data_IF_722322695892
#
_entry.id   IF_722322695892
#
_cell.length_a   1.000
_cell.length_b   1.000
_cell.length_c   1.000
_cell.angle_alpha   90.00
_cell.angle_beta   90.00
_cell.angle_gamma   90.00
#
_symmetry.space_group_name_H-M   'P 1'
#
loop_
_entity.id
_entity.type
_entity.pdbx_description
1 polymer ?
#
# COMPACT_ATOMS: atom_id res chain seq x y z
N UNK A 1 1.44 -18.19 -1.72
CA UNK A 1 2.74 -16.82 -1.85
C UNK A 1 1.89 -15.55 -2.29
N UNK A 2 1.32 -14.44 -1.11
CA UNK A 2 0.79 -13.52 -1.42
C UNK A 2 1.40 -12.68 -2.83
N UNK A 3 0.49 -11.79 -3.22
CA UNK A 3 1.38 -11.08 -4.45
C UNK A 3 1.27 -9.73 -4.24
N UNK A 4 2.16 -8.48 -4.16
CA UNK A 4 1.92 -7.60 -3.82
C UNK A 4 2.29 -6.55 -5.03
N UNK A 5 1.30 -5.47 -5.01
CA UNK A 5 1.73 -4.57 -6.32
C UNK A 5 2.75 -3.41 -5.69
N UNK A 6 3.59 -3.24 -6.11
CA UNK A 6 4.18 -1.50 -5.65
C UNK A 6 4.23 -0.22 -6.47
N UNK A 7 3.72 0.47 -6.16
CA UNK A 7 3.51 1.74 -7.16
C UNK A 7 4.50 2.70 -6.12
N UNK A 8 5.52 3.30 -6.97
CA UNK A 8 6.40 4.03 -6.57
C UNK A 8 7.18 4.38 -7.22
N UNK A 9 7.49 6.05 -8.09
CA UNK A 9 8.27 6.69 -9.39
C UNK A 9 9.73 6.73 -8.29
N UNK A 10 9.82 6.95 -7.52
CA UNK A 10 11.27 6.76 -7.04
C UNK A 10 12.08 5.27 -6.71
N UNK A 11 13.09 4.90 -7.96
CA UNK A 11 13.23 3.81 -8.00
C UNK A 11 13.91 3.03 -6.56
N UNK A 12 14.94 4.05 -5.97
CA UNK A 12 15.34 3.55 -4.73
C UNK A 12 14.61 2.83 -3.72
N UNK A 13 13.53 3.61 -3.78
CA UNK A 13 12.40 3.16 -2.50
C UNK A 13 12.09 1.49 -3.04
N UNK A 14 11.30 1.87 -4.18
CA UNK A 14 10.92 0.39 -4.91
C UNK A 14 11.41 -0.35 -4.74
N UNK A 15 12.88 -0.26 -5.40
CA UNK A 15 13.94 -1.05 -5.28
C UNK A 15 14.30 -2.12 -3.81
N UNK A 16 14.26 -1.16 -3.06
CA UNK A 16 14.58 -1.31 -1.27
C UNK A 16 13.02 -2.34 -1.15
N UNK A 17 12.20 -1.97 -1.47
CA UNK A 17 10.68 -2.65 -1.06
C UNK A 17 10.56 -3.74 -1.23
N UNK A 18 11.25 -4.24 -2.68
CA UNK A 18 11.15 -5.39 -3.27
C UNK A 18 11.79 -6.06 -2.81
N UNK A 19 13.08 -6.13 -2.37
CA UNK A 19 14.06 -6.86 -2.42
C UNK A 19 13.60 -7.24 -0.77
N UNK A 20 12.97 -6.37 0.35
CA UNK A 20 13.15 -6.73 1.40
C UNK A 20 11.58 -7.55 1.66
N UNK A 21 10.58 -7.45 0.43
CA UNK A 21 9.56 -8.52 0.35
C UNK A 21 9.54 -9.75 0.13
N UNK A 22 10.17 -9.16 -1.27
CA UNK A 22 11.01 -11.25 -1.62
C UNK A 22 11.78 -11.79 -0.60
N UNK A 23 12.09 -11.13 0.11
CA UNK A 23 13.33 -12.17 1.03
C UNK A 23 12.54 -12.76 1.86
N UNK A 24 10.69 -12.05 2.25
CA UNK A 24 10.03 -12.48 2.70
C UNK A 24 8.96 -13.58 2.79
N UNK A 25 9.32 -13.69 1.34
CA UNK A 25 8.58 -15.27 0.42
C UNK A 25 7.63 -14.50 -0.06
N UNK A 26 7.13 -12.84 -0.26
CA UNK A 26 6.41 -12.41 -1.25
C UNK A 26 6.71 -12.44 -2.56
N UNK A 27 5.16 -12.24 -3.75
CA UNK A 27 5.44 -12.77 -4.78
C UNK A 27 5.13 -10.66 -5.28
N UNK A 28 6.26 -9.90 -5.93
CA UNK A 28 6.18 -8.66 -5.89
C UNK A 28 6.14 -8.46 -7.53
N UNK A 29 5.29 -7.03 -7.59
CA UNK A 29 5.53 -6.73 -8.78
C UNK A 29 5.80 -5.04 -8.98
N UNK A 30 7.11 -4.43 -9.16
CA UNK A 30 7.15 -3.20 -8.91
C UNK A 30 7.22 -2.47 -10.17
N UNK A 31 6.59 -1.31 -9.51
CA UNK A 31 5.69 -0.40 -10.92
C UNK A 31 6.51 0.84 -10.34
N UNK A 32 6.37 2.16 -11.77
CA UNK A 32 7.06 2.96 -11.12
C UNK A 32 5.83 4.51 -11.29
N UNK A 33 5.19 4.11 -11.62
CA UNK A 33 4.15 5.36 -11.87
C UNK A 33 2.56 4.42 -11.68
N UNK A 34 1.57 6.03 -11.62
CA UNK A 34 0.13 5.74 -12.02
C UNK A 34 -0.48 4.74 -12.87
N UNK A 35 0.30 5.11 -14.25
CA UNK A 35 -0.35 4.58 -15.13
C UNK A 35 0.37 2.70 -15.66
N UNK A 36 1.53 2.90 -15.07
CA UNK A 36 2.26 1.10 -14.94
C UNK A 36 1.81 0.47 -13.72
N UNK A 37 1.58 1.40 -12.80
CA UNK A 37 0.41 0.70 -11.82
C UNK A 37 -1.07 -0.13 -12.02
N UNK A 38 -1.82 1.15 -13.14
CA UNK A 38 -3.24 0.61 -13.09
C UNK A 38 -2.96 -0.32 -14.37
N UNK A 39 -2.07 -0.85 -15.08
CA UNK A 39 -1.94 -1.34 -16.26
C UNK A 39 -1.75 -2.94 -15.70
N UNK A 40 -1.05 -2.82 -14.20
CA UNK A 40 -0.45 -3.85 -13.33
C UNK A 40 -1.73 -4.89 -12.53
N UNK A 41 -2.42 -3.92 -12.30
CA UNK A 41 -4.28 -4.11 -12.29
C UNK A 41 -5.24 -5.11 -12.81
N UNK A 42 -4.47 -4.45 -14.65
CA UNK A 42 -5.48 -5.26 -15.22
C UNK A 42 -5.30 -6.76 -15.86
N UNK A 43 -4.17 -6.95 -15.46
CA UNK A 43 -3.41 -7.99 -15.31
C UNK A 43 -3.12 -9.45 -14.86
N UNK A 44 -3.16 -8.80 -13.54
CA UNK A 44 -3.06 -9.45 -12.47
C UNK A 44 -3.96 -9.55 -11.04
N UNK A 45 -3.97 -10.71 -10.34
CA UNK A 45 -4.85 -10.22 -9.08
C UNK A 45 -3.37 -9.88 -7.84
N UNK A 46 -3.57 -9.59 -7.28
CA UNK A 46 -3.01 -8.63 -6.32
C UNK A 46 -3.36 -8.90 -4.25
N UNK A 47 -2.80 -9.38 -3.54
CA UNK A 47 -3.67 -9.49 -2.16
C UNK A 47 -3.00 -8.13 -1.57
N UNK A 48 -2.48 -7.80 -1.65
CA UNK A 48 -1.73 -6.03 -1.26
C UNK A 48 -1.69 -5.18 -2.02
N UNK A 49 -1.48 -3.88 -2.00
CA UNK A 49 -1.17 -2.52 -2.91
C UNK A 49 -0.30 -1.66 -2.27
N UNK A 50 0.84 -1.02 -2.19
CA UNK A 50 1.36 0.03 -1.66
C UNK A 50 1.50 0.75 -2.61
N UNK A 51 0.79 2.17 -2.60
CA UNK A 51 0.73 3.00 -3.35
C UNK A 51 1.41 4.26 -2.94
N UNK A 52 2.07 4.60 -3.20
CA UNK A 52 2.85 6.26 -3.09
C UNK A 52 2.15 7.48 -3.68
N UNK A 53 1.47 8.63 -2.90
CA UNK A 53 0.30 9.47 -2.96
C UNK A 53 1.58 10.56 -3.47
N UNK A 54 2.60 10.61 -3.50
CA UNK A 54 3.56 11.26 -4.46
C UNK A 54 4.00 11.17 -5.97
N UNK A 55 3.03 10.71 -6.83
CA UNK A 55 3.72 10.46 -7.90
C UNK A 55 3.54 11.57 -9.07
N UNK A 56 4.21 11.58 -10.33
CA UNK A 56 4.17 12.79 -11.32
C UNK A 56 2.55 12.15 -12.19
N UNK A 57 1.74 13.26 -12.25
CA UNK A 57 0.30 13.32 -13.11
C UNK A 57 -0.59 12.88 -12.32
N UNK A 58 -0.64 12.56 -11.09
CA UNK A 58 -1.22 12.04 -9.88
C UNK A 58 -1.38 13.07 -8.60
N UNK A 59 -2.59 13.64 -8.08
CA UNK A 59 -2.48 14.88 -7.30
C UNK A 59 -2.74 14.60 -5.93
N UNK A 60 -1.50 14.95 -4.83
CA UNK A 60 -1.86 14.26 -3.81
C UNK A 60 -2.76 12.62 -3.46
N UNK A 61 -3.62 13.08 -2.98
CA UNK A 61 -4.39 11.82 -2.27
C UNK A 61 -5.46 11.02 -3.71
N UNK A 62 -5.50 11.43 -4.95
CA UNK A 62 -5.94 11.43 -6.33
C UNK A 62 -5.79 10.03 -6.36
N UNK A 63 -4.47 9.38 -6.28
CA UNK A 63 -4.03 8.46 -6.71
C UNK A 63 -4.68 6.88 -5.50
N UNK A 64 -4.61 7.51 -4.28
CA UNK A 64 -5.25 6.65 -3.11
C UNK A 64 -6.93 5.91 -3.45
N UNK A 65 -7.54 7.46 -4.45
CA UNK A 65 -8.78 7.10 -4.40
C UNK A 65 -9.09 6.18 -6.16
N UNK A 66 -8.12 6.54 -6.86
CA UNK A 66 -7.97 6.06 -8.27
C UNK A 66 -7.34 4.35 -8.38
N UNK A 67 -6.81 4.12 -7.41
CA UNK A 67 -6.40 2.86 -7.33
C UNK A 67 -7.35 1.90 -6.44
N UNK A 68 -8.17 2.97 -5.55
CA UNK A 68 -9.14 1.89 -4.54
C UNK A 68 -10.09 1.58 -5.97
N UNK A 69 -10.51 2.48 -6.16
CA UNK A 69 -11.70 2.82 -7.07
C UNK A 69 -11.53 1.70 -8.76
N UNK A 70 -10.45 1.22 -8.86
CA UNK A 70 -10.15 -0.19 -9.93
C UNK A 70 -10.02 -1.11 -9.05
N UNK A 71 -9.08 -1.47 -8.06
CA UNK A 71 -9.72 -2.58 -7.35
C UNK A 71 -10.02 -2.97 -5.94
N UNK A 72 -11.50 -2.47 -5.92
CA UNK A 72 -11.76 -2.25 -4.40
C UNK A 72 -11.46 -3.22 -3.29
N UNK A 73 -11.24 -4.83 -3.94
CA UNK A 73 -11.15 -5.65 -3.35
C UNK A 73 -9.93 -5.66 -2.18
N UNK A 74 -9.20 -5.49 -3.12
CA UNK A 74 -7.55 -5.37 -2.59
C UNK A 74 -7.29 -4.24 -1.40
N UNK A 75 -6.72 -4.48 -0.60
CA UNK A 75 -6.17 -3.50 0.68
C UNK A 75 -5.29 -2.66 0.12
N UNK A 76 -4.97 -1.75 0.05
CA UNK A 76 -4.51 -0.30 -0.07
C UNK A 76 -3.94 0.36 0.87
N UNK A 77 -2.15 -0.07 1.05
CA UNK A 77 -1.34 0.91 1.89
C UNK A 77 -1.39 2.27 1.28
N UNK A 78 -1.29 3.53 1.64
CA UNK A 78 -1.21 4.82 1.12
C UNK A 78 0.68 5.18 1.67
N UNK A 79 1.33 5.48 0.75
CA UNK A 79 2.80 6.05 1.25
C UNK A 79 2.77 7.71 1.20
N UNK A 80 3.48 8.07 2.29
CA UNK A 80 3.85 9.08 2.16
C UNK A 80 4.90 9.68 2.05
N UNK A 81 5.48 10.70 1.32
CA UNK A 81 7.01 11.46 1.39
C UNK A 81 7.36 12.14 2.66
N UNK A 82 8.38 12.38 1.97
CA UNK A 82 8.87 13.61 3.23
C UNK A 82 8.24 14.65 3.39
N UNK A 83 7.46 15.18 2.09
CA UNK A 83 6.44 16.32 2.37
C UNK A 83 6.07 16.09 3.21
N UNK A 84 5.70 15.19 3.23
CA UNK A 84 4.38 15.18 5.00
C UNK A 84 4.98 15.10 6.15
N UNK A 85 6.64 13.97 6.11
CA UNK A 85 7.34 13.88 7.20
C UNK A 85 8.22 15.09 7.58
N UNK A 86 8.25 16.11 6.82
CA UNK A 86 8.67 17.54 7.21
C UNK A 86 8.20 18.29 7.70
N UNK A 87 6.83 18.55 7.31
CA UNK A 87 5.50 18.91 8.23
C UNK A 87 5.78 19.18 9.74
N UNK A 88 5.01 20.00 10.11
CA UNK A 88 5.98 20.42 11.81
C UNK A 88 4.68 19.32 12.57
N UNK A 89 4.26 18.11 12.20
CA UNK A 89 3.59 16.95 12.25
C UNK A 89 2.94 16.57 11.50
N UNK A 90 3.06 14.83 11.87
CA UNK A 90 1.98 14.50 10.86
C UNK A 90 0.62 14.57 11.25
N UNK A 91 -0.01 15.10 10.11
CA UNK A 91 -1.16 15.62 10.38
C UNK A 91 -2.18 14.64 10.67
N UNK A 92 -2.89 14.73 11.56
CA UNK A 92 -3.99 13.45 12.11
C UNK A 92 -5.17 13.61 10.60
N UNK A 93 -5.24 14.82 9.87
CA UNK A 93 -6.08 14.69 8.89
C UNK A 93 -5.62 14.02 7.59
N UNK A 94 -4.40 13.84 7.43
CA UNK A 94 -3.61 13.14 6.40
C UNK A 94 -4.19 11.46 6.72
N UNK A 95 -4.36 11.17 7.49
CA UNK A 95 -4.42 9.56 8.03
C UNK A 95 -5.74 9.52 7.46
N UNK A 96 -6.74 10.30 8.17
CA UNK A 96 -8.19 10.27 7.94
C UNK A 96 -8.20 10.34 6.21
N UNK A 97 -7.92 11.66 5.81
CA UNK A 97 -7.99 11.16 4.63
C UNK A 97 -7.81 10.44 3.64
N UNK A 98 -6.58 9.95 3.91
CA UNK A 98 -6.30 8.45 3.34
C UNK A 98 -7.26 7.17 3.47
N UNK A 99 -7.75 7.43 5.32
CA UNK A 99 -8.18 6.25 4.95
C UNK A 99 -10.00 6.55 4.28
N UNK A 100 -10.56 7.40 4.03
CA UNK A 100 -11.53 7.68 4.03
C UNK A 100 -11.92 7.82 2.33
N UNK A 101 -10.68 7.98 1.49
CA UNK A 101 -10.19 7.71 0.00
C UNK A 101 -10.43 6.10 -0.47
N UNK A 102 -10.23 5.71 0.94
CA UNK A 102 -10.12 3.80 0.99
C UNK A 102 -8.69 3.12 0.77
N UNK A 103 -7.90 3.49 1.78
CA UNK A 103 -6.74 3.19 2.31
C UNK A 103 -6.92 2.25 3.25
N UNK A 104 -6.69 1.18 3.38
CA UNK A 104 -6.50 0.43 4.73
C UNK A 104 -5.55 0.52 5.65
N UNK A 105 -4.57 1.14 5.02
CA UNK A 105 -3.15 1.97 6.43
C UNK A 105 -2.27 2.52 5.95
N UNK A 106 -1.95 3.49 6.49
CA UNK A 106 -0.58 3.97 5.85
C UNK A 106 0.68 4.17 6.13
N UNK A 107 1.68 4.37 5.80
CA UNK A 107 3.27 4.27 6.01
C UNK A 107 3.71 5.40 5.70
N UNK A 108 4.38 6.12 6.73
CA UNK A 108 5.44 7.19 6.11
C UNK A 108 6.60 7.01 5.85
N UNK A 109 7.16 7.50 5.08
CA UNK A 109 8.61 7.32 4.70
C UNK A 109 9.47 8.14 5.36
N UNK A 110 10.93 7.75 5.97
CA UNK A 110 11.02 6.64 5.93
C UNK A 110 10.63 5.81 6.85
N UNK A 111 9.99 4.25 6.74
CA UNK A 111 9.75 3.37 7.80
C UNK A 111 10.79 2.42 7.73
N UNK A 112 10.69 1.52 8.90
CA UNK A 112 11.33 0.71 8.94
C UNK A 112 10.86 -0.68 8.13
N UNK A 113 12.17 -1.34 7.86
CA UNK A 113 11.24 -3.05 7.18
C UNK A 113 10.47 -3.99 8.39
N UNK A 114 10.53 -3.64 9.75
CA UNK A 114 9.58 -4.19 10.83
C UNK A 114 7.85 -3.68 10.54
N UNK A 115 8.10 -2.44 9.99
CA UNK A 115 6.95 -1.50 10.13
C UNK A 115 6.01 -1.80 8.90
N UNK A 116 6.91 -1.76 7.55
CA UNK A 116 6.47 -2.42 6.33
C UNK A 116 6.23 -3.43 6.55
N UNK A 117 6.65 -4.51 7.03
CA UNK A 117 5.78 -6.03 6.75
C UNK A 117 5.05 -5.86 7.69
N UNK A 118 4.99 -5.52 9.21
CA UNK A 118 4.18 -5.66 10.16
C UNK A 118 2.58 -5.11 9.13
N UNK A 119 2.90 -4.27 8.59
CA UNK A 119 2.28 -3.25 8.27
C UNK A 119 1.06 -4.49 7.18
N UNK A 120 1.54 -4.72 5.86
CA UNK A 120 1.43 -5.83 5.13
C UNK A 120 0.52 -6.73 5.76
N UNK A 121 1.24 -7.82 6.70
CA UNK A 121 0.92 -8.66 7.24
C UNK A 121 -0.85 -8.24 8.04
N UNK A 122 -0.87 -7.20 8.50
CA UNK A 122 -2.15 -6.83 8.98
C UNK A 122 -3.18 -6.77 8.20
N UNK A 123 -2.97 -6.41 6.83
CA UNK A 123 -3.67 -6.14 5.79
C UNK A 123 -4.40 -7.42 5.42
N UNK A 124 -3.28 -8.46 5.05
CA UNK A 124 -3.67 -9.99 4.32
C UNK A 124 -4.05 -10.64 5.35
N UNK A 125 -3.71 -10.25 6.73
CA UNK A 125 -4.81 -11.08 7.78
C UNK A 125 -6.01 -11.13 7.99
N UNK A 126 -6.70 -9.55 6.97
CA UNK A 126 -7.70 -9.02 7.41
C UNK A 126 -8.23 -10.44 6.45
N UNK A 127 -9.08 -11.47 6.73
CA UNK A 127 -9.74 -12.20 5.86
C UNK A 127 -10.76 -11.87 5.39
N UNK A 128 -10.35 -11.38 4.62
CA UNK A 128 -11.58 -11.59 4.00
C UNK A 128 -12.34 -13.28 4.03
N UNK A 129 -11.16 -13.47 5.00
CA UNK A 129 -11.18 -14.23 4.78
C UNK A 129 -11.12 -15.07 5.44
N UNK A 130 -11.30 -14.99 5.74
CA UNK A 130 -11.60 -15.79 5.61
C UNK A 130 -11.40 -16.21 6.61
N UNK A 131 -11.30 -15.72 6.39
CA UNK A 131 -11.22 -16.18 7.22
C UNK A 131 -11.20 -16.28 7.79
N UNK A 132 -11.29 -16.81 8.15
CA UNK A 132 -11.20 -15.44 8.95
C UNK A 132 -11.30 -15.63 9.69
N UNK A 133 -11.48 -15.54 9.75
CA UNK A 133 -12.19 -15.75 10.97
C UNK A 133 -12.08 -15.31 11.35
N UNK A 134 -11.90 -15.43 11.53
CA UNK A 134 -12.05 -15.09 12.77
C UNK A 134 -12.27 -15.02 12.89
N UNK A 135 -12.16 -15.38 12.80
CA UNK A 135 -12.26 -14.62 13.04
C UNK A 135 -12.35 -14.66 13.97
N UNK A 136 -12.13 -14.79 13.94
CA UNK A 136 -12.01 -14.65 14.90
C UNK A 136 -11.93 -14.14 15.15
N UNK A 137 -12.31 -14.17 15.28
CA UNK A 137 -12.19 -13.80 15.79
C UNK A 137 -12.38 -13.78 16.43
N UNK A 138 -12.92 -13.49 16.51
CA UNK A 138 -12.34 -13.45 16.31
C UNK A 138 -12.52 -13.39 16.54
N UNK A 139 -12.63 -13.55 16.43
CA UNK A 139 -13.07 -13.36 17.00
C UNK A 139 -12.67 -13.64 17.41
N UNK A 140 -12.83 -13.59 17.23
CA UNK A 140 -12.58 -13.67 17.50
C UNK A 140 -12.34 -13.36 17.77
#
# INVERSE_FOLDING_TARGET
>A
MPRILVVDDDPMVGATIEVLLQRQGFDVTLTDGGETGLAALETQNFDVMLVDIFMPHMRGFESIRIFHERAPAVPLIAMSGYAFASSASPSPDFLRMALELGATRCLRKPFTPDALLTTIRECIAVPGDGSQPKDKKEVP
#
